data_IF_097193713531
#
_entry.id   IF_097193713531
#
_cell.length_a   1.000
_cell.length_b   1.000
_cell.length_c   1.000
_cell.angle_alpha   90.00
_cell.angle_beta   90.00
_cell.angle_gamma   90.00
#
_symmetry.space_group_name_H-M   'P 1'
#
loop_
_entity.id
_entity.type
_entity.pdbx_description
1 polymer ?
#
# COMPACT_ATOMS: atom_id res chain seq x y z
N UNK A 1 14.42 -31.26 28.76
CA UNK A 1 14.26 -30.62 29.94
C UNK A 1 14.40 -28.81 29.47
N UNK A 2 13.31 -28.56 30.14
CA UNK A 2 12.49 -27.22 29.03
C UNK A 2 12.95 -26.16 30.36
N UNK A 3 13.37 -25.27 30.22
CA UNK A 3 13.86 -23.71 31.00
C UNK A 3 12.68 -22.99 31.49
N UNK A 4 12.18 -22.61 32.29
CA UNK A 4 10.84 -21.65 31.97
C UNK A 4 11.35 -20.11 31.54
N UNK A 5 10.41 -19.38 31.15
CA UNK A 5 10.18 -18.24 30.76
C UNK A 5 10.12 -17.36 31.58
N UNK A 6 10.52 -15.92 31.98
CA UNK A 6 10.15 -15.11 33.05
C UNK A 6 9.37 -13.95 32.62
N UNK A 7 7.61 -14.22 33.12
CA UNK A 7 6.96 -12.86 33.25
C UNK A 7 7.27 -11.47 33.85
N UNK A 8 7.27 -10.72 32.66
CA UNK A 8 7.53 -9.31 33.41
C UNK A 8 6.52 -8.88 33.92
N UNK A 9 6.69 -8.09 35.09
CA UNK A 9 5.58 -7.31 36.10
C UNK A 9 5.53 -5.98 35.95
N UNK A 10 4.43 -5.56 35.78
CA UNK A 10 3.49 -4.54 35.76
C UNK A 10 3.83 -3.69 36.98
N UNK A 11 4.32 -2.52 36.75
CA UNK A 11 3.89 -1.27 37.78
C UNK A 11 2.79 -0.56 37.71
N UNK A 12 2.49 -0.92 39.20
CA UNK A 12 0.92 0.27 39.61
C UNK A 12 1.52 1.60 39.39
N UNK A 13 0.73 2.52 38.76
CA UNK A 13 0.56 3.77 38.73
C UNK A 13 -0.10 4.14 40.12
N UNK A 14 0.13 5.34 40.84
CA UNK A 14 -0.10 5.49 41.69
C UNK A 14 -1.04 7.21 41.23
N UNK A 15 -2.33 7.34 42.17
CA UNK A 15 -2.88 8.16 41.74
C UNK A 15 -2.88 9.09 42.82
N UNK A 16 -2.68 10.23 42.16
CA UNK A 16 -2.54 11.26 43.35
C UNK A 16 -3.80 12.65 42.94
N UNK A 17 -4.62 12.96 43.64
CA UNK A 17 -5.88 13.70 43.73
C UNK A 17 -5.11 15.08 44.46
N UNK A 18 -5.25 16.28 43.49
CA UNK A 18 -5.03 17.76 44.26
C UNK A 18 -6.33 18.38 43.99
N UNK A 19 -7.03 18.93 45.18
CA UNK A 19 -7.91 19.60 45.61
C UNK A 19 -7.85 21.00 44.70
N UNK A 20 -9.39 21.27 44.41
CA UNK A 20 -9.77 22.99 44.24
C UNK A 20 -9.13 24.02 45.00
N UNK A 21 -9.37 24.99 44.07
CA UNK A 21 -9.47 25.87 44.79
C UNK A 21 -10.01 27.62 44.20
N UNK A 22 -11.64 27.59 44.57
CA UNK A 22 -12.05 29.05 44.06
C UNK A 22 -11.60 29.85 44.26
N UNK A 23 -11.65 31.18 43.68
CA UNK A 23 -11.45 32.83 44.13
C UNK A 23 -12.65 33.33 43.01
N UNK A 24 -13.85 33.89 44.07
CA UNK A 24 -14.77 34.84 43.00
C UNK A 24 -14.17 36.28 43.27
N UNK A 25 -14.00 37.30 42.57
CA UNK A 25 -13.76 38.83 42.71
C UNK A 25 -14.94 39.33 41.79
N UNK A 26 -15.73 40.39 41.99
CA UNK A 26 -16.20 40.96 41.46
C UNK A 26 -15.88 42.18 41.48
N UNK A 27 -15.85 42.59 40.35
CA UNK A 27 -15.74 44.27 40.44
C UNK A 27 -16.41 45.34 39.20
N UNK A 28 -17.43 45.65 39.48
CA UNK A 28 -18.20 46.90 38.91
C UNK A 28 -17.37 47.68 38.86
N UNK A 29 -17.58 48.07 37.59
CA UNK A 29 -16.78 49.97 37.00
C UNK A 29 -16.85 50.31 35.73
N UNK A 30 -17.56 51.05 35.47
CA UNK A 30 -18.78 52.68 34.60
C UNK A 30 -18.24 52.21 33.54
N UNK A 31 -18.82 52.88 32.35
CA UNK A 31 -19.29 53.24 31.24
C UNK A 31 -18.21 54.51 30.80
N UNK A 32 -17.72 54.63 29.83
CA UNK A 32 -17.16 55.85 29.42
C UNK A 32 -17.42 55.72 27.77
N UNK A 33 -18.41 56.12 26.91
CA UNK A 33 -18.56 56.34 25.85
C UNK A 33 -17.11 57.29 25.56
N UNK A 34 -16.95 56.66 24.31
CA UNK A 34 -15.92 57.15 23.13
C UNK A 34 -16.43 56.42 21.75
N UNK A 35 -16.14 57.50 20.61
CA UNK A 35 -16.37 57.04 19.42
C UNK A 35 -14.71 56.70 18.73
N UNK A 36 -14.25 55.19 19.03
CA UNK A 36 -13.31 54.72 18.75
C UNK A 36 -13.43 54.30 17.04
N UNK A 37 -12.46 54.99 15.85
CA UNK A 37 -12.67 54.35 14.79
C UNK A 37 -12.51 52.57 14.83
N UNK A 38 -13.82 52.19 13.73
CA UNK A 38 -13.85 51.02 13.75
C UNK A 38 -12.06 50.63 12.97
N UNK A 39 -11.31 49.96 13.21
CA UNK A 39 -10.31 48.99 12.56
C UNK A 39 -10.99 48.10 11.78
N UNK A 40 -10.47 47.57 10.25
CA UNK A 40 -11.12 47.31 9.64
C UNK A 40 -10.49 45.77 10.15
N UNK A 41 -11.71 44.79 10.82
CA UNK A 41 -11.71 43.53 10.99
C UNK A 41 -11.69 42.84 9.98
N UNK A 42 -10.49 42.67 9.39
CA UNK A 42 -9.67 41.73 8.40
C UNK A 42 -10.68 40.50 8.53
N UNK A 43 -11.61 40.42 8.22
CA UNK A 43 -12.30 38.61 7.71
C UNK A 43 -11.34 38.15 7.10
N UNK A 44 -10.55 37.17 8.07
CA UNK A 44 -10.00 36.09 7.77
C UNK A 44 -10.77 35.63 6.86
N UNK A 45 -11.28 35.41 5.56
CA UNK A 45 -11.90 34.35 4.65
C UNK A 45 -11.65 32.90 5.21
N UNK A 46 -12.18 31.75 5.59
CA UNK A 46 -11.81 30.78 5.94
C UNK A 46 -12.02 30.18 5.05
N UNK A 47 -10.53 29.38 4.76
CA UNK A 47 -9.71 28.78 3.78
C UNK A 47 -11.27 27.69 3.49
N UNK A 48 -11.53 27.45 2.54
CA UNK A 48 -12.59 26.51 2.61
C UNK A 48 -12.08 25.08 3.35
N UNK A 49 -12.66 24.14 4.17
CA UNK A 49 -12.30 23.01 4.68
C UNK A 49 -12.29 21.81 3.62
N UNK A 50 -11.27 21.71 3.54
CA UNK A 50 -10.43 20.89 2.52
C UNK A 50 -11.11 19.40 2.73
N UNK A 51 -10.99 18.45 2.04
CA UNK A 51 -11.78 17.28 1.50
C UNK A 51 -11.35 16.32 3.15
N UNK A 52 -10.64 16.41 4.17
CA UNK A 52 -10.25 15.80 5.00
C UNK A 52 -10.78 17.06 6.34
N UNK A 53 -11.25 17.85 6.15
CA UNK A 53 -11.40 18.84 7.86
C UNK A 53 -11.97 17.89 8.78
N UNK A 54 -10.82 18.31 9.90
CA UNK A 54 -11.96 17.60 11.20
C UNK A 54 -11.18 15.86 11.36
N UNK A 55 -10.66 15.40 10.05
CA UNK A 55 -10.19 14.14 10.41
C UNK A 55 -8.68 13.83 10.66
N UNK A 56 -8.31 13.00 11.85
CA UNK A 56 -7.01 12.44 12.00
C UNK A 56 -6.13 11.90 10.89
N UNK A 57 -4.69 11.95 10.92
CA UNK A 57 -4.19 11.00 9.88
C UNK A 57 -4.65 9.83 9.94
N UNK A 58 -4.84 9.29 10.59
CA UNK A 58 -5.40 7.72 10.83
C UNK A 58 -6.65 7.73 9.96
N UNK A 59 -7.54 8.60 10.56
CA UNK A 59 -8.85 8.42 9.93
C UNK A 59 -8.94 8.46 8.36
N UNK A 60 -8.27 9.49 8.05
CA UNK A 60 -7.68 9.85 6.71
C UNK A 60 -7.52 8.59 5.86
N UNK A 61 -6.10 8.03 6.25
CA UNK A 61 -5.84 6.24 6.39
C UNK A 61 -6.73 5.69 6.04
N UNK A 62 -7.87 5.29 7.12
CA UNK A 62 -8.06 4.05 6.93
C UNK A 62 -9.50 4.21 6.00
N UNK A 63 -10.07 5.48 5.50
CA UNK A 63 -10.66 5.98 4.43
C UNK A 63 -9.93 5.78 2.94
N UNK A 64 -8.82 5.87 3.04
CA UNK A 64 -8.10 5.39 1.47
C UNK A 64 -7.71 4.16 1.47
N UNK A 65 -7.39 3.58 2.49
CA UNK A 65 -7.71 1.90 2.15
C UNK A 65 -8.17 1.36 1.69
N UNK A 66 -9.70 1.93 2.78
CA UNK A 66 -10.95 0.94 2.37
C UNK A 66 -11.56 1.50 0.98
N UNK A 67 -11.29 2.90 0.47
CA UNK A 67 -11.91 3.12 -1.10
C UNK A 67 -11.22 2.45 -1.84
N UNK A 68 -9.44 2.36 -1.73
CA UNK A 68 -8.71 1.93 -2.46
C UNK A 68 -8.80 0.25 -2.73
N UNK A 69 -9.48 -0.42 -1.63
CA UNK A 69 -9.67 -1.86 -1.63
C UNK A 69 -10.91 -2.27 -1.81
N UNK A 70 -11.83 -1.34 -2.43
CA UNK A 70 -13.13 -1.18 -2.65
C UNK A 70 -13.24 -0.89 -4.09
N UNK A 71 -11.71 -0.06 -4.81
CA UNK A 71 -12.25 0.04 -6.29
C UNK A 71 -12.34 -1.30 -7.52
N UNK A 72 -12.78 -0.75 -8.52
CA UNK A 72 -13.41 -1.77 -9.34
C UNK A 72 -12.38 -2.46 -10.09
N UNK A 73 -11.03 -1.67 -10.56
CA UNK A 73 -10.22 -2.14 -11.15
C UNK A 73 -9.30 -0.96 -10.52
N UNK A 74 -7.86 -1.12 -10.58
CA UNK A 74 -6.08 -0.40 -10.31
C UNK A 74 -5.03 -1.10 -11.09
N UNK A 75 -4.31 -0.18 -11.33
CA UNK A 75 -2.81 -0.51 -11.56
C UNK A 75 -1.33 -0.22 -10.15
N UNK A 76 -0.80 -1.14 -10.11
CA UNK A 76 -0.30 -0.71 -9.01
C UNK A 76 1.46 -1.21 -9.73
N UNK A 77 2.55 0.03 -9.06
CA UNK A 77 3.73 -0.62 -9.52
C UNK A 77 4.20 -0.57 -8.50
N UNK A 78 5.09 -1.81 -8.13
CA UNK A 78 6.00 -1.62 -7.36
C UNK A 78 7.74 -1.39 -7.30
N UNK A 79 8.25 -0.67 -6.47
CA UNK A 79 10.15 -0.72 -6.90
C UNK A 79 10.86 -0.89 -5.39
N UNK A 80 10.26 -2.34 -4.93
CA UNK A 80 11.09 -2.38 -3.49
C UNK A 80 12.21 -3.28 -3.11
N UNK A 81 12.90 -3.13 -2.39
CA UNK A 81 13.84 -3.59 -2.11
C UNK A 81 13.56 -5.10 -0.64
N UNK A 82 14.09 -5.92 -0.45
CA UNK A 82 13.74 -6.65 0.28
C UNK A 82 14.81 -7.89 0.57
N UNK A 83 15.24 -8.13 2.06
CA UNK A 83 16.60 -8.81 2.11
C UNK A 83 17.55 -8.11 1.09
N UNK A 84 18.15 -7.32 0.81
CA UNK A 84 18.82 -6.73 -0.50
C UNK A 84 18.48 -6.99 -1.80
N UNK A 85 17.31 -7.71 -2.30
CA UNK A 85 16.84 -8.09 -3.24
C UNK A 85 16.10 -7.45 -3.82
N UNK A 86 16.48 -6.47 -5.10
CA UNK A 86 15.00 -5.54 -5.27
C UNK A 86 14.48 -6.39 -6.06
N UNK A 87 13.26 -5.97 -6.03
CA UNK A 87 11.86 -6.41 -6.82
C UNK A 87 11.12 -5.21 -7.79
N UNK A 88 10.80 -5.27 -9.03
CA UNK A 88 9.32 -4.43 -9.60
C UNK A 88 8.52 -5.33 -10.01
N UNK A 89 7.09 -4.79 -9.92
CA UNK A 89 6.05 -5.32 -9.87
C UNK A 89 5.07 -3.91 -10.44
N UNK A 90 4.40 -4.51 -12.01
CA UNK A 90 3.57 -3.57 -12.48
C UNK A 90 2.13 -4.76 -12.90
N UNK A 91 1.23 -4.60 -12.30
CA UNK A 91 0.22 -5.61 -12.66
C UNK A 91 -1.26 -4.33 -12.78
N UNK A 92 -1.95 -4.81 -13.67
CA UNK A 92 -3.59 -4.10 -13.80
C UNK A 92 -4.07 -5.33 -13.40
N UNK A 93 -5.12 -4.99 -12.21
CA UNK A 93 -6.39 -6.07 -12.24
C UNK A 93 -8.14 -5.67 -11.64
N UNK A 94 -8.66 -6.16 -11.71
CA UNK A 94 -10.13 -5.93 -11.53
C UNK A 94 -11.00 -6.83 -10.58
N UNK A 95 -12.04 -6.76 -9.85
CA UNK A 95 -12.90 -7.22 -8.75
C UNK A 95 -13.34 -8.42 -9.61
N UNK A 96 -13.28 -8.63 -10.76
CA UNK A 96 -13.96 -9.95 -11.18
C UNK A 96 -12.66 -11.33 -11.56
N UNK A 97 -11.50 -10.94 -10.96
CA UNK A 97 -10.59 -11.93 -11.21
C UNK A 97 -9.71 -11.65 -12.29
N UNK A 98 -9.53 -11.11 -13.17
CA UNK A 98 -8.42 -9.98 -14.59
C UNK A 98 -7.64 -9.50 -13.72
N UNK A 99 -6.36 -10.23 -13.87
CA UNK A 99 -5.06 -9.45 -13.90
C UNK A 99 -4.24 -9.89 -15.04
N UNK A 100 -3.44 -8.63 -15.61
CA UNK A 100 -2.09 -8.76 -16.01
C UNK A 100 -0.91 -8.09 -15.50
N UNK A 101 0.15 -8.77 -15.46
CA UNK A 101 1.04 -7.89 -14.77
C UNK A 101 2.53 -8.76 -15.18
N UNK A 102 3.42 -8.13 -14.73
CA UNK A 102 4.78 -8.39 -14.83
C UNK A 102 5.97 -8.28 -13.68
N UNK A 103 6.27 -9.21 -12.93
CA UNK A 103 7.12 -9.41 -11.89
C UNK A 103 8.57 -10.00 -12.30
N UNK A 104 9.57 -8.69 -11.83
CA UNK A 104 11.30 -8.40 -11.77
C UNK A 104 11.62 -8.35 -10.88
N UNK A 105 12.68 -9.89 -10.08
CA UNK A 105 13.29 -9.97 -9.39
C UNK A 105 14.47 -10.05 -9.57
N UNK A 106 15.31 -9.89 -8.80
CA UNK A 106 17.01 -9.39 -8.90
C UNK A 106 17.67 -8.64 -9.92
N UNK A 107 18.58 -8.85 -10.42
CA UNK A 107 19.12 -8.28 -11.49
C UNK A 107 18.31 -8.35 -12.98
N UNK A 108 17.32 -8.96 -12.97
CA UNK A 108 16.65 -8.94 -14.37
C UNK A 108 15.52 -10.38 -14.88
N UNK A 109 15.31 -11.64 -14.30
CA UNK A 109 14.95 -11.98 -13.51
C UNK A 109 12.93 -11.93 -14.25
N UNK A 110 12.27 -11.94 -15.28
CA UNK A 110 10.94 -11.64 -15.24
C UNK A 110 9.91 -12.83 -15.17
N UNK A 111 8.85 -12.49 -14.51
CA UNK A 111 8.01 -13.34 -15.13
C UNK A 111 6.35 -12.41 -15.51
N UNK A 112 6.30 -12.63 -16.65
CA UNK A 112 5.02 -12.31 -16.82
C UNK A 112 3.40 -13.06 -16.05
N UNK A 113 2.33 -12.37 -15.70
CA UNK A 113 1.04 -12.84 -14.95
C UNK A 113 -0.01 -12.69 -15.46
N UNK A 114 -0.51 -13.53 -15.88
CA UNK A 114 -2.00 -13.61 -16.53
C UNK A 114 -2.92 -14.32 -15.68
N UNK A 115 -4.28 -13.61 -15.16
CA UNK A 115 -5.38 -14.65 -15.03
C UNK A 115 -6.64 -13.47 -15.77
N UNK A 116 -7.27 -14.81 -16.44
CA UNK A 116 -9.03 -13.97 -17.18
C UNK A 116 -9.89 -14.35 -15.91
N UNK A 117 -10.07 -14.80 -15.25
CA UNK A 117 -11.08 -15.51 -13.58
C UNK A 117 -10.25 -15.84 -12.46
N UNK A 118 -10.75 -16.58 -11.50
CA UNK A 118 -10.49 -16.40 -10.32
C UNK A 118 -10.01 -17.83 -10.62
N UNK A 119 -9.83 -18.69 -11.64
CA UNK A 119 -10.03 -19.98 -11.39
C UNK A 119 -8.26 -19.96 -11.83
N UNK A 120 -7.46 -19.89 -12.60
CA UNK A 120 -6.16 -20.20 -12.86
C UNK A 120 -5.18 -19.33 -13.11
N UNK A 121 -4.54 -19.19 -12.56
CA UNK A 121 -3.32 -18.53 -13.09
C UNK A 121 -2.12 -18.55 -14.30
N UNK A 122 -2.02 -18.50 -15.15
CA UNK A 122 -0.70 -18.35 -16.70
C UNK A 122 0.47 -17.53 -16.22
N UNK A 123 1.22 -18.39 -15.78
CA UNK A 123 2.77 -17.49 -15.65
C UNK A 123 4.11 -18.10 -16.68
N UNK A 124 4.41 -16.95 -17.40
CA UNK A 124 5.49 -16.74 -17.99
C UNK A 124 6.75 -16.32 -17.98
N UNK A 125 7.74 -17.50 -17.99
CA UNK A 125 8.80 -16.73 -17.90
C UNK A 125 10.24 -17.08 -18.64
N UNK A 126 10.84 -15.56 -18.54
CA UNK A 126 12.08 -15.10 -19.55
C UNK A 126 13.12 -16.11 -18.97
N UNK A 127 13.97 -16.13 -19.76
CA UNK A 127 15.20 -17.23 -19.95
C UNK A 127 15.90 -17.29 -18.58
N UNK A 128 16.13 -15.86 -18.07
CA UNK A 128 16.91 -15.35 -16.59
C UNK A 128 16.00 -16.24 -15.71
N UNK A 129 14.67 -16.07 -15.77
CA UNK A 129 13.67 -17.11 -14.77
C UNK A 129 14.08 -18.13 -14.60
N UNK A 130 14.19 -18.89 -15.60
CA UNK A 130 13.93 -20.23 -16.09
C UNK A 130 15.38 -20.61 -15.37
N UNK A 131 16.93 -19.69 -15.79
CA UNK A 131 18.06 -20.46 -15.58
C UNK A 131 18.15 -20.25 -13.98
N UNK A 132 17.73 -19.29 -13.31
CA UNK A 132 17.91 -19.22 -11.72
C UNK A 132 16.99 -20.12 -11.19
N UNK A 133 15.50 -20.78 -11.95
CA UNK A 133 14.90 -21.54 -11.32
C UNK A 133 15.87 -22.88 -11.36
N UNK A 134 16.46 -23.00 -12.38
CA UNK A 134 17.16 -24.87 -13.01
C UNK A 134 18.61 -24.56 -11.81
N UNK A 135 18.96 -23.54 -11.27
CA UNK A 135 19.94 -23.62 -10.44
C UNK A 135 20.39 -24.80 -9.28
N UNK A 136 21.27 -25.64 -9.76
CA UNK A 136 21.50 -26.64 -8.52
C UNK A 136 21.10 -28.29 -9.79
N UNK A 137 20.13 -27.88 -10.62
CA UNK A 137 19.81 -28.83 -11.37
C UNK A 137 20.51 -29.84 -12.36
N UNK A 138 20.30 -30.73 -12.56
CA UNK A 138 21.38 -31.44 -13.35
C UNK A 138 21.12 -30.42 -14.74
N UNK A 139 22.61 -30.53 -16.12
CA UNK A 139 22.13 -30.06 -17.06
C UNK A 139 21.33 -30.43 -17.98
N UNK A 140 20.62 -31.71 -18.17
CA UNK A 140 19.33 -32.46 -18.74
C UNK A 140 18.59 -32.34 -18.24
N UNK A 141 18.14 -32.18 -17.11
CA UNK A 141 17.27 -31.19 -16.14
C UNK A 141 16.87 -30.19 -16.79
N UNK A 142 17.57 -29.04 -16.60
CA UNK A 142 18.06 -28.00 -17.15
C UNK A 142 17.39 -27.81 -18.88
N UNK A 143 17.89 -28.23 -19.73
CA UNK A 143 17.58 -28.73 -20.67
C UNK A 143 16.52 -29.06 -20.88
N UNK A 144 15.65 -29.96 -20.55
CA UNK A 144 14.41 -30.30 -20.85
C UNK A 144 13.48 -28.81 -20.28
N UNK A 145 13.42 -28.73 -18.87
CA UNK A 145 12.49 -27.67 -18.29
C UNK A 145 12.83 -26.23 -19.77
N UNK A 146 13.94 -25.96 -19.78
CA UNK A 146 14.33 -24.82 -21.40
C UNK A 146 13.34 -25.16 -22.31
N UNK A 147 13.28 -26.21 -22.95
CA UNK A 147 13.17 -27.11 -24.41
C UNK A 147 11.36 -26.80 -23.84
N UNK A 148 10.83 -27.35 -22.61
CA UNK A 148 9.18 -27.08 -22.54
C UNK A 148 8.79 -25.88 -21.79
N UNK A 149 9.49 -24.94 -21.93
CA UNK A 149 8.97 -23.81 -21.26
C UNK A 149 9.19 -22.52 -21.90
N UNK A 150 10.47 -22.12 -22.18
CA UNK A 150 11.09 -21.44 -23.11
C UNK A 150 9.95 -20.95 -23.82
N UNK A 151 9.08 -19.33 -24.04
CA UNK A 151 8.01 -18.74 -24.31
C UNK A 151 6.88 -19.32 -24.06
N UNK A 152 6.72 -19.93 -23.59
CA UNK A 152 5.15 -20.64 -23.13
C UNK A 152 4.80 -20.45 -21.91
N UNK A 153 3.55 -20.49 -21.88
CA UNK A 153 2.76 -20.40 -20.22
C UNK A 153 2.73 -21.95 -19.55
N UNK A 154 2.94 -21.47 -18.47
CA UNK A 154 2.57 -23.04 -17.53
C UNK A 154 0.98 -22.35 -17.16
N UNK A 155 0.34 -23.13 -17.08
CA UNK A 155 -0.92 -23.12 -16.70
C UNK A 155 -1.19 -23.77 -14.99
N UNK A 156 -1.83 -22.76 -14.00
CA UNK A 156 -2.17 -23.44 -12.39
C UNK A 156 -2.94 -23.16 -12.12
N UNK A 157 -3.56 -23.73 -11.31
CA UNK A 157 -4.17 -23.43 -10.47
C UNK A 157 -4.37 -22.23 -9.60
N UNK A 158 -5.40 -21.12 -9.49
CA UNK A 158 -5.01 -20.08 -8.63
C UNK A 158 -5.12 -20.06 -7.03
N UNK A 159 -5.53 -21.73 -7.22
CA UNK A 159 -5.30 -21.91 -5.66
C UNK A 159 -4.11 -22.74 -5.24
N UNK A 160 -3.74 -23.06 -5.72
CA UNK A 160 -1.91 -23.89 -5.65
C UNK A 160 -1.49 -22.65 -4.97
N UNK A 161 -0.80 -23.61 -3.91
CA UNK A 161 0.51 -22.74 -2.43
C UNK A 161 1.54 -22.07 -3.65
N UNK A 162 2.23 -22.82 -4.80
CA UNK A 162 3.25 -22.23 -5.53
C UNK A 162 3.19 -21.15 -6.33
N UNK A 163 1.29 -20.52 -6.37
CA UNK A 163 0.69 -19.25 -7.03
C UNK A 163 0.69 -18.41 -6.44
N UNK A 164 0.62 -18.84 -4.96
CA UNK A 164 -0.22 -17.65 -3.94
C UNK A 164 0.43 -16.42 -3.69
N UNK A 165 1.43 -16.12 -4.04
CA UNK A 165 2.16 -14.56 -3.73
C UNK A 165 2.02 -14.18 -4.71
N UNK A 166 2.17 -14.33 -6.22
CA UNK A 166 2.20 -13.93 -7.33
C UNK A 166 0.12 -13.58 -7.72
N UNK A 167 -0.53 -14.60 -6.86
CA UNK A 167 -2.19 -14.21 -7.00
C UNK A 167 -2.37 -13.32 -6.10
N UNK A 168 -1.93 -12.99 -4.96
CA UNK A 168 -2.15 -12.24 -4.08
C UNK A 168 -1.47 -10.79 -4.58
N UNK A 169 -1.04 -10.42 -5.39
CA UNK A 169 -0.48 -9.07 -6.24
C UNK A 169 -1.91 -8.90 -6.79
N UNK A 170 -2.49 -9.77 -7.28
CA UNK A 170 -3.93 -9.58 -8.18
C UNK A 170 -5.12 -8.93 -7.07
N UNK A 171 -4.99 -8.56 -6.00
CA UNK A 171 -6.26 -8.44 -4.83
C UNK A 171 -5.64 -7.38 -4.42
N UNK A 172 -6.37 -5.85 -4.67
CA UNK A 172 -6.25 -4.95 -3.44
C UNK A 172 -6.20 -4.96 -2.31
N UNK A 173 -6.80 -6.10 -1.52
CA UNK A 173 -7.13 -6.24 0.33
C UNK A 173 -5.78 -6.83 0.40
N UNK A 174 -5.32 -8.09 -0.34
CA UNK A 174 -4.26 -8.80 0.53
C UNK A 174 -2.98 -7.79 0.57
N UNK A 175 -3.19 -6.71 -1.06
CA UNK A 175 -1.67 -6.22 -1.18
C UNK A 175 -1.73 -4.81 -0.22
N UNK A 176 -2.65 -4.52 0.36
CA UNK A 176 -2.99 -3.25 1.24
C UNK A 176 -3.21 -3.91 2.61
N UNK A 177 -3.45 -5.19 2.52
CA UNK A 177 -3.59 -5.49 4.09
C UNK A 177 -2.61 -5.08 4.85
N UNK A 178 -1.30 -5.66 4.86
CA UNK A 178 -0.15 -5.34 5.58
C UNK A 178 0.31 -3.96 5.90
N UNK A 179 -0.32 -2.66 5.42
CA UNK A 179 -0.35 -1.40 5.61
C UNK A 179 -1.47 -0.64 6.21
N UNK A 180 -2.55 -1.89 6.36
CA UNK A 180 -3.81 -1.49 7.03
C UNK A 180 -3.41 -1.43 8.72
N UNK A 181 -2.35 -2.57 9.56
CA UNK A 181 -2.56 -3.61 10.35
C UNK A 181 -1.79 -2.04 11.33
N UNK A 182 -0.73 -1.25 10.20
CA UNK A 182 -0.13 -0.21 11.00
C UNK A 182 -0.28 1.29 11.08
N UNK A 183 -1.23 1.26 11.28
CA UNK A 183 -1.88 2.95 11.29
C UNK A 183 -2.54 3.86 12.32
N UNK A 184 -1.59 3.39 13.41
CA UNK A 184 -1.66 4.05 14.50
C UNK A 184 -0.53 5.27 14.93
N UNK A 185 -0.38 6.21 15.27
CA UNK A 185 0.09 7.74 15.28
C UNK A 185 0.21 8.20 13.73
N UNK A 186 -0.59 8.30 12.87
CA UNK A 186 -0.11 8.66 11.59
C UNK A 186 -0.41 10.07 11.40
N UNK A 187 0.68 10.58 11.30
CA UNK A 187 0.67 12.43 11.06
C UNK A 187 0.34 12.89 9.69
N UNK A 188 -0.76 14.57 9.44
CA UNK A 188 -1.37 14.98 8.68
C UNK A 188 0.44 15.56 8.03
N UNK A 189 1.09 15.36 6.60
CA UNK A 189 1.73 16.04 6.54
C UNK A 189 1.48 17.47 5.37
N UNK A 190 2.20 17.49 4.18
CA UNK A 190 1.90 18.65 3.35
C UNK A 190 1.00 18.10 2.37
N UNK A 191 0.05 19.33 1.61
CA UNK A 191 -0.45 18.92 0.46
C UNK A 191 0.73 18.81 -0.63
N UNK A 192 0.39 18.19 -1.85
CA UNK A 192 1.05 17.84 -2.95
C UNK A 192 0.55 17.28 -4.18
N UNK A 193 1.38 17.03 -5.41
CA UNK A 193 1.11 16.34 -6.30
C UNK A 193 1.56 14.80 -6.76
N UNK A 194 1.02 13.56 -7.08
CA UNK A 194 1.21 12.71 -7.85
C UNK A 194 0.45 12.21 -8.94
N UNK A 195 1.51 12.02 -9.48
CA UNK A 195 0.90 11.78 -11.27
C UNK A 195 -0.24 12.97 -12.06
N UNK A 196 0.41 13.95 -11.59
CA UNK A 196 -1.17 14.81 -11.94
C UNK A 196 -2.49 15.48 -10.87
N UNK A 197 -2.32 14.03 -9.53
CA UNK A 197 -3.53 14.31 -9.09
C UNK A 197 -2.98 15.05 -7.25
N UNK A 198 -3.82 15.78 -7.26
CA UNK A 198 -3.65 16.74 -5.93
C UNK A 198 -3.44 15.26 -4.60
N UNK A 199 -2.76 15.33 -4.11
CA UNK A 199 -2.83 14.63 -2.62
C UNK A 199 -2.42 15.28 -1.24
N UNK A 200 -2.55 14.52 -0.24
CA UNK A 200 -2.14 14.94 0.88
C UNK A 200 -1.19 13.77 1.18
N UNK A 201 0.29 14.07 1.94
CA UNK A 201 0.84 13.44 2.44
C UNK A 201 0.33 13.14 4.12
N UNK A 202 0.46 11.59 4.23
CA UNK A 202 0.39 11.02 5.71
C UNK A 202 1.94 10.46 6.20
N UNK A 203 2.28 10.93 6.93
CA UNK A 203 3.42 9.95 7.68
C UNK A 203 3.51 9.47 9.23
N UNK A 204 3.81 8.10 9.15
CA UNK A 204 4.11 7.28 9.98
C UNK A 204 5.50 6.86 10.63
N UNK A 205 6.03 7.32 11.14
CA UNK A 205 7.33 6.81 11.98
C UNK A 205 7.00 5.66 12.85
N UNK A 206 8.10 4.35 12.66
CA UNK A 206 8.01 3.31 13.31
C UNK A 206 9.69 2.87 13.56
N UNK A 207 10.05 2.98 14.55
CA UNK A 207 10.83 2.17 15.24
C UNK A 207 12.59 2.04 13.75
N UNK A 208 12.30 3.46 13.37
CA UNK A 208 13.64 3.99 11.79
C UNK A 208 13.21 4.09 10.86
N UNK A 209 12.26 2.97 11.06
CA UNK A 209 11.38 3.15 8.99
C UNK A 209 10.30 4.33 9.33
N UNK A 210 10.30 5.27 8.08
CA UNK A 210 9.43 6.12 7.51
C UNK A 210 8.34 5.56 6.54
N UNK A 211 7.14 5.17 7.33
CA UNK A 211 6.12 5.34 5.77
C UNK A 211 5.48 6.62 5.54
N UNK A 212 5.37 6.91 4.05
CA UNK A 212 4.16 7.83 4.04
C UNK A 212 3.32 7.44 2.92
N UNK A 213 2.11 7.88 3.10
CA UNK A 213 0.63 7.36 2.45
C UNK A 213 0.48 8.63 1.70
N UNK A 214 0.56 8.81 0.25
CA UNK A 214 -0.23 9.82 -0.53
C UNK A 214 -1.81 9.88 -0.85
N UNK A 215 -2.39 10.34 -0.10
CA UNK A 215 -4.10 10.34 -0.65
C UNK A 215 -4.40 11.56 -1.33
N UNK A 216 -5.28 10.90 -2.20
CA UNK A 216 -6.23 11.87 -3.38
C UNK A 216 -6.95 12.77 -2.28
N UNK A 217 -6.72 13.96 -2.72
CA UNK A 217 -7.65 15.49 -1.90
C UNK A 217 -8.69 15.73 -2.85
N UNK A 218 -9.13 15.00 -3.93
CA UNK A 218 -9.80 15.27 -5.03
C UNK A 218 -10.83 14.42 -5.87
N UNK A 219 -12.44 14.25 -5.48
CA UNK A 219 -12.87 12.76 -6.04
C UNK A 219 -12.96 12.00 -4.68
N UNK A 220 -12.08 10.65 -5.02
CA UNK A 220 -12.55 9.80 -4.37
C UNK A 220 -11.44 9.56 -3.85
N UNK A 221 -11.02 9.20 -2.26
CA UNK A 221 -9.87 9.30 -1.43
C UNK A 221 -8.87 8.65 -1.72
N UNK A 222 -8.74 7.55 -2.85
CA UNK A 222 -7.80 6.78 -2.90
C UNK A 222 -6.37 7.09 -2.70
N UNK A 223 -5.10 5.58 -2.41
CA UNK A 223 -3.92 6.04 -2.21
C UNK A 223 -3.41 5.81 -3.56
N UNK A 224 -2.24 6.81 -3.67
CA UNK A 224 -1.38 6.98 -5.01
C UNK A 224 -0.33 6.70 -4.95
N UNK A 225 0.01 6.82 -3.90
CA UNK A 225 1.44 6.15 -3.37
C UNK A 225 1.94 5.63 -2.40
N UNK A 226 2.91 4.74 -1.81
CA UNK A 226 3.22 4.47 -0.57
C UNK A 226 4.77 4.37 -1.11
N UNK A 227 5.69 4.87 0.16
CA UNK A 227 6.91 5.17 0.25
C UNK A 227 7.59 4.63 1.64
N UNK A 228 7.86 3.87 1.26
CA UNK A 228 8.98 3.21 2.86
C UNK A 228 10.24 3.68 2.74
N UNK A 229 11.02 4.23 3.82
CA UNK A 229 12.20 4.72 4.01
C UNK A 229 12.96 3.88 5.25
N UNK A 230 14.03 3.63 4.96
CA UNK A 230 14.73 2.94 6.05
C UNK A 230 14.14 1.34 6.52
N UNK A 231 14.57 0.60 7.14
CA UNK A 231 14.53 -0.52 7.64
C UNK A 231 14.77 -1.66 6.54
N UNK A 232 14.34 -3.21 6.25
CA UNK A 232 14.67 -4.43 5.29
C UNK A 232 13.89 -4.15 3.98
N UNK A 233 12.98 -3.42 4.45
CA UNK A 233 12.07 -3.22 3.23
C UNK A 233 11.51 -1.72 2.45
N UNK A 234 12.86 -0.84 2.47
CA UNK A 234 12.78 0.19 1.63
C UNK A 234 12.46 0.09 -0.12
N UNK A 235 11.12 1.11 -0.29
CA UNK A 235 10.21 1.10 -1.48
C UNK A 235 9.34 1.89 -1.90
N UNK A 236 9.21 2.07 -2.97
CA UNK A 236 7.71 3.30 -3.80
C UNK A 236 6.85 1.45 -4.28
N UNK A 237 5.40 2.09 -3.67
CA UNK A 237 4.22 1.83 -4.70
C UNK A 237 3.47 2.38 -5.26
N UNK A 238 3.06 2.66 -6.48
CA UNK A 238 1.90 3.64 -7.10
C UNK A 238 1.24 3.39 -7.08
N UNK A 239 0.01 3.80 -7.10
CA UNK A 239 -1.56 3.22 -7.63
C UNK A 239 -2.33 4.07 -8.55
N UNK A 240 -2.80 4.06 -9.26
CA UNK A 240 -3.31 4.77 -10.62
C UNK A 240 -4.67 3.66 -11.26
N UNK A 241 -4.97 4.41 -12.42
CA UNK A 241 -5.67 4.07 -13.46
C UNK A 241 -7.33 2.96 -13.10
N UNK A 242 -7.43 3.73 -11.68
CA UNK A 242 -8.75 3.65 -10.96
C UNK A 242 -9.71 3.51 -11.74
N UNK A 243 -10.53 1.89 -12.03
CA UNK A 243 -12.14 2.09 -12.57
C UNK A 243 -11.95 1.83 -14.04
N UNK A 244 -10.01 2.06 -14.46
CA UNK A 244 -10.64 2.10 -15.79
C UNK A 244 -9.82 0.00 -15.78
N UNK A 245 -10.92 -0.42 -17.51
CA UNK A 245 -11.16 -1.43 -17.75
C UNK A 245 -10.00 -2.14 -17.78
N UNK A 246 -9.57 -3.78 -17.08
CA UNK A 246 -8.33 -4.83 -17.67
C UNK A 246 -8.89 -5.28 -18.67
N UNK A 247 -8.03 -5.87 -19.94
CA UNK A 247 -8.56 -6.86 -20.79
C UNK A 247 -6.94 -7.64 -20.31
N UNK A 248 -8.01 -8.83 -20.26
CA UNK A 248 -7.14 -10.02 -20.48
C UNK A 248 -7.58 -11.01 -20.74
N UNK A 249 -6.83 -11.78 -21.54
CA UNK A 249 -7.52 -13.15 -22.77
C UNK A 249 -6.19 -13.81 -22.61
N UNK A 250 -7.08 -15.41 -22.32
CA UNK A 250 -6.63 -16.55 -22.03
C UNK A 250 -4.98 -17.01 -23.25
N UNK A 251 -4.14 -17.64 -23.21
CA UNK A 251 -2.90 -17.71 -24.41
C UNK A 251 -3.94 -19.23 -25.10
N UNK A 252 -3.08 -19.22 -26.27
CA UNK A 252 -4.18 -20.15 -26.95
C UNK A 252 -3.28 -21.45 -26.61
N UNK A 253 -3.75 -22.50 -26.60
CA UNK A 253 -3.41 -23.69 -26.29
C UNK A 253 -2.20 -24.52 -26.37
N UNK A 254 -1.91 -23.69 -27.97
CA UNK A 254 -0.39 -24.06 -28.28
C UNK A 254 0.46 -23.41 -27.72
N UNK A 255 0.22 -22.45 -27.03
CA UNK A 255 0.90 -21.37 -26.51
C UNK A 255 1.13 -21.93 -24.95
N UNK A 256 0.44 -22.80 -24.22
CA UNK A 256 0.51 -23.26 -22.82
C UNK A 256 1.56 -24.47 -23.15
N UNK A 257 2.55 -24.98 -22.36
CA UNK A 257 2.98 -25.58 -21.86
C UNK A 257 2.47 -27.06 -21.69
N UNK A 258 3.08 -28.06 -22.04
CA UNK A 258 2.46 -29.92 -21.80
C UNK A 258 3.25 -30.12 -20.43
N UNK A 259 3.30 -30.25 -19.62
CA UNK A 259 3.81 -30.84 -17.93
C UNK A 259 3.31 -32.26 -17.92
N UNK A 260 2.69 -32.49 -18.45
CA UNK A 260 2.14 -34.09 -18.51
C UNK A 260 3.36 -35.05 -18.91
#
# INVERSE_FOLDING_TARGET
MRAPVPTPTRPRARRAAVAALLCAAVAAGAAACGPSPASPTSSEEAKPAGPFAGLTGSEIADKAFAATAAATSLTVEADTTSEGERTKAHFSFDGTGKCVGTLTTGAAATTEVLKVDKKNVYLRFDETSLNEQAEGESPEVREAMLKTLRGRWVETPASDPDAKDVVSMCDAKELLGDFEKGASGVARGEETTVGGQKALALTEPDGGVTRTVYVATEGTPYVLKIVTKGGDEPGTITFAQYGKPVTAKAPAAKDIADLD
#
